data_IF_776106085404
#
_entry.id   IF_776106085404
#
_cell.length_a   1.000
_cell.length_b   1.000
_cell.length_c   1.000
_cell.angle_alpha   90.00
_cell.angle_beta   90.00
_cell.angle_gamma   90.00
#
_symmetry.space_group_name_H-M   'P 1'
#
loop_
_entity.id
_entity.type
_entity.pdbx_description
1 polymer ?
#
# COMPACT_ATOMS: atom_id res chain seq x y z
N UNK A 1 4.76 2.88 15.82
CA UNK A 1 5.18 1.65 14.46
C UNK A 1 4.54 0.58 14.19
N UNK A 2 5.24 -0.44 14.90
CA UNK A 2 4.94 -1.70 14.73
C UNK A 2 3.36 -2.37 15.30
N UNK A 3 3.19 -1.68 16.30
CA UNK A 3 1.74 -1.91 16.97
C UNK A 3 0.68 -1.64 15.70
N UNK A 4 1.23 -0.48 15.22
CA UNK A 4 -0.21 -0.04 13.87
C UNK A 4 0.00 -1.25 12.37
N UNK A 5 0.86 -1.70 12.80
CA UNK A 5 0.82 -3.05 11.50
C UNK A 5 0.47 -4.23 11.96
N UNK A 6 0.22 -4.39 12.89
CA UNK A 6 -0.49 -5.48 13.99
C UNK A 6 -1.98 -4.76 13.74
N UNK A 7 -2.35 -3.70 13.83
CA UNK A 7 -3.92 -3.25 13.62
C UNK A 7 -4.38 -3.76 12.37
N UNK A 8 -3.18 -4.28 11.82
CA UNK A 8 -3.83 -4.83 9.72
C UNK A 8 -5.50 -4.37 9.63
N UNK A 9 -4.74 -2.61 9.02
CA UNK A 9 -5.95 -1.79 8.28
C UNK A 9 -7.09 -2.99 8.20
N UNK A 10 -8.16 -2.82 8.10
CA UNK A 10 -9.30 -3.83 7.71
C UNK A 10 -9.61 -3.40 6.59
N UNK A 11 -8.75 -2.40 5.47
CA UNK A 11 -9.12 -2.10 4.12
C UNK A 11 -8.07 -3.08 2.98
N UNK A 12 -9.02 -3.71 2.18
CA UNK A 12 -8.12 -3.92 1.18
C UNK A 12 -8.45 -3.40 -0.24
N UNK A 13 -7.94 -3.15 -1.54
CA UNK A 13 -8.41 -2.94 -2.53
C UNK A 13 -9.00 -3.46 -3.28
N UNK A 14 -10.16 -3.44 -4.68
CA UNK A 14 -10.81 -4.20 -5.10
C UNK A 14 -10.33 -4.85 -6.33
N UNK A 15 -10.00 -4.92 -7.29
CA UNK A 15 -9.96 -5.34 -8.53
C UNK A 15 -8.59 -5.64 -8.33
N UNK A 16 -7.65 -6.75 -8.08
CA UNK A 16 -6.19 -7.28 -8.73
C UNK A 16 -5.30 -7.07 -8.16
N UNK A 17 -5.06 -5.93 -7.04
CA UNK A 17 -3.85 -5.27 -6.98
C UNK A 17 -3.24 -5.50 -5.72
N UNK A 18 -3.99 -6.30 -5.26
CA UNK A 18 -3.01 -7.09 -3.60
C UNK A 18 -2.22 -5.91 -2.58
N UNK A 19 -2.29 -4.80 -2.88
CA UNK A 19 -1.61 -3.69 -1.89
C UNK A 19 -3.01 -3.14 -0.90
N UNK A 20 -2.27 -2.79 0.33
CA UNK A 20 -2.68 -1.82 1.30
C UNK A 20 -2.43 -1.11 1.81
N UNK A 21 -2.51 0.04 0.83
CA UNK A 21 -2.32 1.33 1.33
C UNK A 21 -1.90 1.96 2.71
N UNK A 22 -2.96 1.80 3.77
CA UNK A 22 -2.77 2.11 5.13
C UNK A 22 -2.20 1.72 5.51
N UNK A 23 -1.32 0.91 5.04
CA UNK A 23 -0.14 0.25 5.78
C UNK A 23 0.97 1.31 6.23
N UNK A 24 1.43 2.29 5.24
CA UNK A 24 2.25 3.05 5.32
C UNK A 24 1.97 4.35 5.11
N UNK A 25 0.81 4.84 4.37
CA UNK A 25 0.31 5.98 4.08
C UNK A 25 -0.44 6.44 5.22
N UNK A 26 -0.83 5.86 6.08
CA UNK A 26 -1.98 6.35 7.67
C UNK A 26 -0.96 6.47 8.73
N UNK A 27 0.00 5.87 8.99
CA UNK A 27 1.09 6.07 10.18
C UNK A 27 1.87 7.33 9.19
N UNK A 28 2.35 7.41 8.27
CA UNK A 28 3.16 8.77 7.61
C UNK A 28 2.72 10.02 7.75
N UNK A 29 0.75 9.72 7.45
CA UNK A 29 0.27 11.05 7.63
C UNK A 29 0.10 11.52 9.07
N UNK A 30 -0.02 10.80 10.02
CA UNK A 30 0.14 10.95 10.97
C UNK A 30 0.65 11.48 11.95
N UNK A 31 2.39 10.63 11.57
CA UNK A 31 3.18 10.95 12.12
C UNK A 31 3.83 12.54 11.87
N UNK A 32 3.47 13.19 10.25
CA UNK A 32 3.84 14.29 9.92
C UNK A 32 2.98 15.03 10.12
N UNK A 33 1.41 15.02 10.27
CA UNK A 33 0.64 16.17 11.13
C UNK A 33 0.66 16.15 12.52
N UNK A 34 1.10 15.08 13.07
CA UNK A 34 1.82 15.21 14.83
C UNK A 34 2.84 16.41 14.63
N UNK A 35 3.95 16.21 14.39
CA UNK A 35 4.99 17.16 13.95
C UNK A 35 4.84 18.07 13.59
N UNK A 36 4.26 18.28 12.35
CA UNK A 36 4.06 19.68 11.85
C UNK A 36 2.32 20.72 12.48
N UNK A 37 1.75 19.56 13.37
CA UNK A 37 0.43 20.21 14.06
C UNK A 37 -0.67 20.97 12.81
N UNK A 38 -0.85 20.15 12.00
CA UNK A 38 -1.63 20.09 10.70
C UNK A 38 -3.43 19.82 11.13
N UNK A 39 -4.43 20.35 10.71
CA UNK A 39 -5.60 19.69 10.81
C UNK A 39 -6.20 18.43 10.45
N UNK A 40 -6.71 17.73 10.60
CA UNK A 40 -7.12 16.91 10.59
C UNK A 40 -8.20 16.17 8.99
N UNK A 41 -8.52 17.97 8.04
CA UNK A 41 -8.60 18.19 6.79
C UNK A 41 -7.46 18.04 5.65
N UNK A 42 -6.39 18.38 6.77
CA UNK A 42 -5.13 18.57 5.53
C UNK A 42 -4.33 16.91 5.72
N UNK A 43 -4.74 15.78 6.73
CA UNK A 43 -4.17 14.85 6.84
C UNK A 43 -5.40 13.91 5.99
N UNK A 44 -6.36 14.13 5.88
CA UNK A 44 -7.72 13.04 4.76
C UNK A 44 -7.29 13.77 3.37
N UNK A 45 -6.83 15.02 3.39
CA UNK A 45 -6.24 15.38 2.08
C UNK A 45 -5.42 14.36 1.56
N UNK A 46 -4.29 14.70 2.03
CA UNK A 46 -3.15 14.16 2.08
C UNK A 46 -3.23 12.13 1.95
N UNK A 47 -3.86 11.87 3.24
CA UNK A 47 -3.96 10.21 2.78
C UNK A 47 -4.96 9.79 1.48
N UNK A 48 -5.91 10.62 1.29
CA UNK A 48 -6.48 10.64 -0.27
C UNK A 48 -5.51 10.20 -1.34
N UNK A 49 -5.01 11.43 -1.80
CA UNK A 49 -3.49 11.28 -2.76
C UNK A 49 -2.45 10.06 -2.30
N UNK A 50 -2.71 9.90 -1.29
CA UNK A 50 -1.17 8.77 -1.26
C UNK A 50 -1.86 7.34 -1.46
N UNK A 51 -3.40 7.29 -0.88
CA UNK A 51 -4.32 6.02 -1.37
C UNK A 51 -4.42 6.14 -2.95
N UNK A 52 -4.38 6.96 -3.48
CA UNK A 52 -5.09 6.80 -4.79
C UNK A 52 -3.15 6.58 -5.84
N UNK A 53 -2.16 7.13 -5.73
CA UNK A 53 -1.06 6.89 -6.11
C UNK A 53 -0.59 4.96 -5.37
N UNK A 54 -0.76 4.65 -4.43
CA UNK A 54 -0.80 3.28 -4.29
C UNK A 54 -1.33 2.35 -5.45
N UNK A 55 -2.72 2.40 -5.43
CA UNK A 55 -3.89 1.97 -5.91
C UNK A 55 -3.98 2.24 -7.40
N UNK A 56 -3.67 3.26 -8.32
CA UNK A 56 -2.99 3.45 -9.71
C UNK A 56 -1.79 2.18 -10.00
N UNK A 57 -0.91 2.73 -9.00
CA UNK A 57 0.55 1.56 -9.43
C UNK A 57 0.45 0.32 -9.39
N UNK A 58 -0.17 -0.16 -8.43
CA UNK A 58 -0.83 -1.70 -8.23
C UNK A 58 -1.57 -2.21 -9.10
N UNK A 59 -2.88 -1.06 -9.56
CA UNK A 59 -3.92 -1.94 -10.86
C UNK A 59 -2.73 -1.88 -12.00
N UNK A 60 -1.68 -0.97 -12.41
CA UNK A 60 -1.08 -0.85 -13.50
C UNK A 60 -0.14 -2.19 -13.80
N UNK A 61 0.35 -2.87 -12.53
CA UNK A 61 1.28 -4.05 -12.26
C UNK A 61 0.30 -4.97 -12.09
N UNK A 62 -0.57 -5.29 -11.85
CA UNK A 62 -1.53 -6.65 -11.42
C UNK A 62 -1.84 -7.72 -12.33
N UNK A 63 -1.95 -8.95 -12.00
CA UNK A 63 -0.92 -9.71 -11.30
C UNK A 63 0.64 -9.63 -11.05
N UNK A 64 0.92 -8.99 -12.06
CA UNK A 64 2.63 -9.57 -12.77
C UNK A 64 3.39 -9.13 -11.92
N UNK A 65 3.43 -8.10 -11.12
CA UNK A 65 4.10 -7.77 -9.75
C UNK A 65 4.00 -9.19 -8.97
N UNK A 66 3.15 -9.82 -8.53
CA UNK A 66 3.12 -10.74 -7.47
C UNK A 66 3.22 -11.98 -7.77
N UNK A 67 3.61 -12.82 -9.37
CA UNK A 67 4.16 -13.61 -10.03
C UNK A 67 5.72 -12.97 -9.80
N UNK A 68 6.25 -12.04 -10.46
CA UNK A 68 7.46 -11.97 -9.89
C UNK A 68 8.16 -11.89 -8.87
N UNK A 69 7.44 -12.24 -7.77
CA UNK A 69 7.85 -12.57 -6.30
C UNK A 69 8.11 -11.29 -5.22
N UNK A 70 7.39 -9.96 -5.85
CA UNK A 70 7.10 -8.54 -5.34
C UNK A 70 6.24 -8.24 -4.43
N UNK A 71 6.10 -8.44 -3.41
CA UNK A 71 4.85 -7.66 -2.18
C UNK A 71 4.61 -6.11 -2.82
N UNK A 72 2.99 -6.37 -3.49
CA UNK A 72 3.32 -5.45 -3.72
C UNK A 72 2.87 -3.90 -2.30
N UNK A 73 2.12 -4.43 -1.15
CA UNK A 73 1.83 -3.32 -0.34
C UNK A 73 3.43 -2.72 0.27
N UNK A 74 4.30 -3.61 0.50
CA UNK A 74 5.43 -2.88 0.54
C UNK A 74 6.34 -1.65 -0.35
N UNK A 75 6.23 -2.76 -1.76
CA UNK A 75 6.59 -1.85 -3.06
C UNK A 75 5.59 -0.43 -3.56
N UNK A 76 4.62 -0.54 -3.28
CA UNK A 76 3.64 0.25 -3.93
C UNK A 76 3.55 1.44 -2.88
N UNK A 77 2.98 0.97 -1.13
CA UNK A 77 2.77 2.16 -0.35
C UNK A 77 3.68 2.85 -0.14
N UNK A 78 5.60 2.48 -0.78
CA UNK A 78 6.47 3.50 -0.13
C UNK A 78 6.82 4.89 -1.30
N UNK A 79 5.55 4.35 -2.59
CA UNK A 79 5.26 5.67 -3.68
C UNK A 79 4.08 6.48 -2.80
N UNK A 80 3.44 5.96 -2.26
CA UNK A 80 1.96 6.61 -1.44
C UNK A 80 2.33 7.04 -0.25
N UNK A 81 3.20 6.33 0.67
CA UNK A 81 3.74 7.05 1.61
C UNK A 81 4.72 8.09 1.37
N UNK A 82 5.34 8.42 0.48
CA UNK A 82 6.25 9.86 -0.11
C UNK A 82 5.51 10.89 -0.95
N UNK A 83 4.35 10.48 -1.25
CA UNK A 83 3.42 11.16 -2.06
C UNK A 83 2.36 12.10 -0.63
N UNK A 84 2.01 11.22 0.28
CA UNK A 84 1.20 12.03 1.32
C UNK A 84 2.76 12.81 2.51
N UNK A 85 3.36 12.20 2.45
CA UNK A 85 4.73 12.73 3.35
C UNK A 85 4.94 14.79 2.31
N UNK A 86 4.77 14.26 1.28
CA UNK A 86 5.53 15.55 0.45
C UNK A 86 3.92 16.41 0.35
N UNK A 87 3.08 16.00 0.14
CA UNK A 87 1.80 16.89 0.21
C UNK A 87 1.71 17.41 1.47
N UNK A 88 1.89 16.74 2.82
CA UNK A 88 1.41 17.33 3.64
C UNK A 88 2.85 18.37 4.45
N UNK A 89 4.27 17.86 4.13
CA UNK A 89 5.57 19.04 4.29
C UNK A 89 5.50 19.92 2.97
N UNK A 90 4.25 20.32 2.01
CA UNK A 90 3.95 21.36 1.14
C UNK A 90 5.20 21.33 0.02
N UNK A 91 5.82 20.13 -0.26
CA UNK A 91 6.52 20.10 -1.29
C UNK A 91 6.28 20.73 -2.35
N UNK A 92 7.21 21.56 -3.21
CA UNK A 92 6.46 22.23 -4.71
C UNK A 92 6.46 20.59 -5.43
N UNK A 93 6.10 21.19 -6.97
CA UNK A 93 6.02 20.34 -8.01
C UNK A 93 6.94 19.14 -8.28
N UNK A 94 7.83 19.67 -8.10
CA UNK A 94 9.54 19.62 -8.80
C UNK A 94 10.23 19.05 -7.53
N UNK A 95 9.62 18.98 -6.58
CA UNK A 95 10.38 18.53 -4.99
C UNK A 95 9.45 16.66 -4.98
N UNK A 96 8.21 17.24 -5.20
CA UNK A 96 7.72 15.91 -5.01
C UNK A 96 7.77 14.49 -6.15
N UNK A 97 8.16 15.43 -7.25
CA UNK A 97 8.56 14.22 -8.33
C UNK A 97 10.02 13.50 -8.24
N UNK A 98 10.97 14.56 -7.39
CA UNK A 98 12.21 13.99 -7.30
C UNK A 98 12.00 12.76 -5.88
N UNK A 99 11.07 13.27 -4.68
CA UNK A 99 11.00 12.21 -3.77
C UNK A 99 10.45 11.24 -4.43
N UNK A 100 9.39 11.32 -5.37
CA UNK A 100 8.63 10.07 -5.69
C UNK A 100 10.26 8.99 -6.65
N UNK A 101 11.00 9.95 -7.47
CA UNK A 101 11.81 9.42 -7.82
C UNK A 101 12.81 8.23 -6.97
N UNK A 102 12.84 9.19 -5.93
CA UNK A 102 13.89 8.52 -4.64
C UNK A 102 12.84 7.54 -3.92
N UNK A 103 12.06 7.06 -3.99
CA UNK A 103 10.91 6.72 -3.25
C UNK A 103 10.94 5.41 -3.99
N UNK A 104 10.86 5.49 -5.19
CA UNK A 104 10.61 4.20 -6.61
C UNK A 104 12.15 3.64 -6.38
N UNK A 105 13.25 4.35 -6.29
CA UNK A 105 14.64 3.42 -6.02
C UNK A 105 14.76 2.51 -4.50
N UNK A 106 13.67 3.01 -3.66
CA UNK A 106 13.94 2.50 -2.08
C UNK A 106 12.92 1.30 -2.35
N UNK A 107 11.77 1.74 -3.02
CA UNK A 107 10.79 0.57 -3.23
C UNK A 107 11.17 -0.61 -2.96
N UNK A 108 11.01 -1.41 -1.84
CA UNK A 108 11.12 -3.10 -1.70
C UNK A 108 10.63 -3.89 -0.94
N UNK A 109 10.72 -4.92 -0.84
CA UNK A 109 9.96 -6.46 -0.13
C UNK A 109 9.45 -7.26 -1.04
N UNK A 110 9.48 -8.52 -0.69
CA UNK A 110 9.58 -9.88 -1.47
C UNK A 110 8.24 -10.76 -0.63
N UNK A 111 7.52 -10.98 -1.76
CA UNK A 111 6.38 -12.42 -1.45
C UNK A 111 6.84 -13.43 -0.80
N UNK A 112 8.37 -13.65 -0.86
CA UNK A 112 8.81 -15.02 0.49
C UNK A 112 8.45 -14.62 1.95
N UNK A 113 8.45 -13.11 1.91
CA UNK A 113 8.06 -13.23 3.91
C UNK A 113 6.60 -13.58 4.02
N UNK A 114 5.67 -13.29 2.91
CA UNK A 114 4.20 -13.97 3.08
C UNK A 114 3.97 -15.32 2.99
N UNK A 115 5.02 -15.92 2.49
CA UNK A 115 4.59 -17.53 1.98
C UNK A 115 5.07 -18.12 3.19
N UNK A 116 6.46 -17.43 3.86
CA UNK A 116 6.90 -18.67 5.17
C UNK A 116 6.44 -17.83 6.40
N UNK A 117 4.96 -16.68 6.21
CA UNK A 117 4.24 -16.47 7.47
C UNK A 117 5.23 -15.74 8.23
N UNK A 118 6.54 -15.57 8.31
CA UNK A 118 7.04 -14.88 9.62
C UNK A 118 7.29 -13.37 9.89
N UNK A 119 7.16 -12.60 11.26
CA UNK A 119 7.06 -11.62 10.95
C UNK A 119 7.92 -10.19 10.45
N UNK A 120 9.06 -11.34 9.63
CA UNK A 120 9.27 -10.37 8.96
C UNK A 120 8.77 -9.50 7.39
N UNK A 121 7.50 -9.95 7.39
CA UNK A 121 6.58 -8.97 6.81
C UNK A 121 6.00 -7.42 7.19
N UNK A 122 5.82 -7.64 8.11
CA UNK A 122 5.62 -6.25 9.56
C UNK A 122 7.00 -5.53 9.18
N UNK A 123 7.79 -5.90 8.89
CA UNK A 123 9.01 -4.83 9.08
C UNK A 123 9.48 -4.30 8.05
N UNK A 124 9.01 -4.98 7.03
CA UNK A 124 9.07 -5.04 5.35
C UNK A 124 7.84 -3.89 4.99
N UNK A 125 6.81 -3.48 5.62
CA UNK A 125 5.93 -2.79 5.38
C UNK A 125 6.51 -1.56 6.11
N UNK A 126 6.72 -1.52 7.69
CA UNK A 126 7.16 -0.70 7.90
C UNK A 126 8.54 0.06 7.29
N UNK A 127 9.25 -0.35 6.71
CA UNK A 127 10.36 0.35 6.03
C UNK A 127 9.52 0.84 4.95
N UNK A 128 8.56 0.58 3.81
CA UNK A 128 8.04 1.37 3.28
C UNK A 128 7.88 2.96 3.83
N UNK A 129 7.12 2.98 5.01
CA UNK A 129 6.76 4.41 5.64
C UNK A 129 8.04 4.95 5.80
N UNK A 130 9.34 4.53 6.33
CA UNK A 130 10.30 4.98 6.27
C UNK A 130 11.54 5.34 5.05
N UNK A 131 11.24 4.74 4.36
CA UNK A 131 11.90 4.75 2.74
C UNK A 131 11.35 6.14 2.60
N UNK A 132 10.58 5.99 2.55
CA UNK A 132 9.35 7.40 1.85
C UNK A 132 9.92 8.50 2.72
N UNK A 133 9.99 8.26 4.00
CA UNK A 133 9.86 10.01 4.63
C UNK A 133 11.71 10.48 4.46
N UNK A 134 12.53 9.37 4.47
CA UNK A 134 13.78 9.85 4.13
C UNK A 134 13.87 10.05 2.61
N UNK A 135 13.49 9.72 1.35
CA UNK A 135 13.10 10.27 0.23
C UNK A 135 12.85 11.47 0.21
N UNK A 136 11.20 11.88 0.95
CA UNK A 136 10.80 13.38 0.95
C UNK A 136 11.83 14.11 1.19
N UNK A 137 12.71 14.12 2.74
CA UNK A 137 13.86 14.89 3.52
C UNK A 137 14.54 15.18 2.35
N UNK A 138 15.30 14.00 2.12
CA UNK A 138 16.39 14.77 0.82
C UNK A 138 15.53 15.05 -0.71
N UNK A 139 14.75 15.03 -0.91
CA UNK A 139 13.79 15.78 -2.33
C UNK A 139 13.96 17.40 -1.55
N UNK A 140 13.22 17.39 -0.22
CA UNK A 140 13.04 18.66 0.34
C UNK A 140 14.17 19.79 0.38
N UNK A 141 15.55 18.86 0.47
CA UNK A 141 16.97 19.63 1.10
C UNK A 141 17.60 19.45 -0.50
N UNK A 142 17.12 19.24 -1.94
CA UNK A 142 17.38 19.70 -2.82
C UNK A 142 18.06 18.44 -3.81
N UNK A 143 17.71 17.12 -3.03
CA UNK A 143 18.57 15.59 -3.47
C UNK A 143 17.75 15.52 -4.87
N UNK A 144 18.24 15.93 -6.18
CA UNK A 144 17.61 15.28 -7.41
C UNK A 144 17.12 13.52 -7.27
N UNK A 145 15.85 13.02 -7.76
CA UNK A 145 15.17 11.94 -8.11
C UNK A 145 15.12 11.83 -9.32
N UNK A 146 15.31 10.41 -9.91
CA UNK A 146 14.96 9.60 -11.15
C UNK A 146 13.80 9.88 -11.77
N UNK A 147 13.79 11.05 -12.43
CA UNK A 147 12.67 11.52 -13.01
C UNK A 147 11.62 10.49 -13.91
N UNK A 148 12.36 9.10 -14.47
CA UNK A 148 11.76 8.49 -15.08
C UNK A 148 11.95 6.98 -14.86
N UNK A 149 11.85 7.35 -13.47
CA UNK A 149 11.75 6.21 -12.28
C UNK A 149 10.86 4.93 -12.36
N UNK A 150 9.60 5.10 -12.80
CA UNK A 150 8.38 4.46 -13.20
C UNK A 150 8.60 3.99 -14.38
N UNK A 151 8.71 4.29 -15.71
CA UNK A 151 8.29 4.31 -17.16
C UNK A 151 9.74 3.81 -18.13
N UNK A 152 10.80 4.51 -16.84
CA UNK A 152 12.17 4.19 -17.74
C UNK A 152 12.47 2.34 -18.02
N UNK A 153 13.43 1.86 -19.02
CA UNK A 153 13.75 0.85 -19.34
C UNK A 153 14.27 -0.19 -18.54
N UNK A 154 14.31 0.38 -16.76
CA UNK A 154 14.95 -0.38 -15.98
C UNK A 154 14.20 0.61 -14.82
N UNK A 155 12.83 0.97 -15.14
CA UNK A 155 12.45 1.52 -13.81
C UNK A 155 11.48 0.71 -13.49
N UNK A 156 10.95 1.21 -12.58
CA UNK A 156 9.43 0.47 -11.50
C UNK A 156 9.40 -0.46 -12.00
N UNK A 157 8.11 -0.37 -13.30
CA UNK A 157 7.48 -1.00 -13.51
C UNK A 157 7.95 -1.71 -14.56
N UNK A 158 8.72 -1.83 -15.17
CA UNK A 158 9.68 -2.82 -16.15
C UNK A 158 10.33 -4.16 -15.14
N UNK A 159 10.99 -3.32 -14.08
CA UNK A 159 12.00 -4.64 -13.74
C UNK A 159 11.05 -5.42 -12.14
N UNK A 160 9.75 -4.52 -11.84
CA UNK A 160 8.70 -5.47 -11.27
C UNK A 160 7.00 -6.42 -11.92
N UNK A 161 7.30 -5.56 -13.05
CA UNK A 161 6.04 -6.77 -13.98
C UNK A 161 6.72 -6.39 -15.25
N UNK A 162 6.25 -7.20 -15.80
CA UNK A 162 6.20 -7.83 -16.71
C UNK A 162 4.98 -7.28 -18.39
N UNK A 163 4.01 -6.86 -17.09
CA UNK A 163 2.96 -6.33 -18.22
C UNK A 163 2.56 -5.12 -17.35
N UNK A 164 2.47 -3.90 -17.95
CA UNK A 164 2.26 -2.84 -17.36
C UNK A 164 1.02 -2.05 -18.22
N UNK A 165 -0.10 -1.37 -17.52
CA UNK A 165 -0.84 -0.49 -18.20
C UNK A 165 -0.92 1.23 -17.35
N UNK A 166 0.50 1.63 -18.10
CA UNK A 166 0.27 2.76 -17.83
C UNK A 166 -0.62 4.07 -17.99
N UNK A 167 -1.76 3.51 -18.98
CA UNK A 167 -2.63 4.39 -19.09
C UNK A 167 -3.40 4.38 -17.78
N UNK A 168 -3.67 3.08 -17.43
CA UNK A 168 -4.29 3.04 -15.94
C UNK A 168 -4.25 3.94 -14.98
N UNK A 169 -2.44 4.29 -15.27
CA UNK A 169 -1.84 5.32 -13.71
C UNK A 169 -2.60 6.40 -14.00
N UNK A 170 -3.00 7.17 -14.97
CA UNK A 170 -3.27 8.31 -15.30
C UNK A 170 -4.89 8.37 -15.51
N UNK A 171 -5.83 7.72 -15.78
CA UNK A 171 -7.08 7.42 -15.85
C UNK A 171 -7.66 8.10 -14.93
N UNK A 172 -8.25 9.13 -15.28
CA UNK A 172 -9.53 9.66 -14.21
C UNK A 172 -8.63 10.61 -13.61
N UNK A 173 -7.16 11.14 -13.30
CA UNK A 173 -6.63 11.36 -12.01
C UNK A 173 -6.81 12.71 -11.88
N UNK A 174 -7.25 13.39 -10.43
CA UNK A 174 -7.71 14.34 -10.13
C UNK A 174 -8.96 14.36 -10.36
N UNK A 175 -10.29 13.85 -10.71
CA UNK A 175 -11.51 13.33 -10.66
C UNK A 175 -11.55 12.23 -10.20
N UNK A 176 -11.58 11.31 -10.09
CA UNK A 176 -11.80 10.23 -9.71
C UNK A 176 -10.49 9.53 -8.66
N UNK A 177 -11.26 8.99 -7.45
CA UNK A 177 -10.67 8.42 -6.38
C UNK A 177 -10.71 7.32 -5.35
N UNK A 178 -9.43 6.46 -6.26
CA UNK A 178 -9.66 4.55 -5.83
C UNK A 178 -9.92 5.09 -4.48
N UNK A 179 -9.52 5.76 -3.30
CA UNK A 179 -9.54 5.30 -2.24
C UNK A 179 -11.39 5.02 -1.66
N UNK A 180 -12.25 5.53 -2.75
CA UNK A 180 -13.66 5.23 -2.59
C UNK A 180 -14.47 3.56 -2.98
N UNK A 181 -12.92 3.25 -3.81
CA UNK A 181 -13.09 1.46 -4.05
C UNK A 181 -12.59 0.91 -3.18
N UNK A 182 -11.98 1.34 -2.49
CA UNK A 182 -11.60 0.40 -0.87
C UNK A 182 -13.08 -0.27 0.00
N UNK A 183 -12.45 -1.27 0.56
CA UNK A 183 -13.65 -2.33 1.59
C UNK A 183 -12.88 -2.57 2.70
N UNK A 184 -13.52 -2.84 3.77
CA UNK A 184 -13.34 -3.08 5.13
C UNK A 184 -13.14 -4.29 5.29
N UNK A 185 -12.20 -4.89 5.85
CA UNK A 185 -12.21 -6.16 6.32
C UNK A 185 -13.14 -6.76 7.64
N UNK A 186 -13.93 -7.68 7.36
CA UNK A 186 -14.79 -8.14 8.69
C UNK A 186 -14.00 -8.75 9.86
N UNK A 187 -13.42 -9.28 9.48
CA UNK A 187 -12.05 -10.60 10.07
C UNK A 187 -10.67 -10.38 10.06
N UNK A 188 -10.05 -10.44 11.31
CA UNK A 188 -8.36 -9.69 11.14
C UNK A 188 -7.71 -10.52 10.51
N UNK A 189 -7.57 -11.04 9.17
CA UNK A 189 -6.89 -11.53 8.33
C UNK A 189 -6.94 -11.59 6.64
N UNK A 190 -6.07 -12.37 6.03
CA UNK A 190 -6.16 -12.13 4.43
C UNK A 190 -7.26 -12.11 4.39
N UNK A 191 -7.74 -11.11 2.98
CA UNK A 191 -8.89 -10.97 1.77
C UNK A 191 -9.91 -12.75 1.82
N UNK A 192 -8.41 -13.11 0.97
CA UNK A 192 -9.05 -14.34 0.51
C UNK A 192 -9.40 -15.43 1.80
N UNK A 193 -9.19 -15.12 2.68
CA UNK A 193 -9.66 -16.27 3.70
C UNK A 193 -11.07 -15.65 4.19
N UNK A 194 -11.61 -13.99 4.26
CA UNK A 194 -13.14 -13.49 4.59
C UNK A 194 -14.21 -14.37 4.02
N UNK A 195 -14.03 -14.98 3.13
CA UNK A 195 -15.34 -16.10 2.64
C UNK A 195 -15.44 -17.13 3.20
N UNK A 196 -14.38 -18.01 3.30
CA UNK A 196 -13.99 -19.27 4.20
C UNK A 196 -14.41 -18.77 5.64
N UNK A 197 -13.55 -17.91 6.40
CA UNK A 197 -14.40 -17.60 7.73
C UNK A 197 -15.99 -17.43 7.75
N UNK A 198 -16.50 -16.82 6.60
CA UNK A 198 -17.85 -16.12 7.21
C UNK A 198 -18.98 -17.55 6.54
N UNK A 199 -18.21 -18.45 5.61
CA UNK A 199 -19.32 -19.35 5.56
C UNK A 199 -19.03 -20.17 6.59
N UNK A 200 -18.02 -20.15 7.87
CA UNK A 200 -18.15 -21.84 8.40
C UNK A 200 -18.74 -20.84 9.64
N UNK A 201 -18.59 -19.75 9.73
CA UNK A 201 -19.85 -18.90 10.90
C UNK A 201 -21.25 -19.09 10.35
N UNK A 202 -21.56 -18.70 8.91
CA UNK A 202 -23.02 -19.07 8.77
C UNK A 202 -23.43 -20.35 8.91
N UNK A 203 -22.63 -21.54 8.77
CA UNK A 203 -23.13 -22.39 9.31
C UNK A 203 -23.28 -23.21 10.24
N UNK A 204 -22.21 -22.59 11.68
CA UNK A 204 -22.15 -22.66 12.60
C UNK A 204 -23.60 -22.24 13.07
N UNK A 205 -24.10 -20.94 12.67
CA UNK A 205 -25.23 -20.55 13.15
C UNK A 205 -26.56 -21.51 12.73
N UNK A 206 -26.56 -21.79 11.76
CA UNK A 206 -27.85 -22.66 10.77
C UNK A 206 -27.92 -23.83 10.92
N UNK A 207 -26.47 -24.80 11.56
CA UNK A 207 -27.02 -25.78 12.23
C UNK A 207 -26.54 -26.46 13.27
N UNK A 208 -26.03 -25.12 14.47
CA UNK A 208 -26.65 -24.95 15.76
C UNK A 208 -24.75 -26.01 15.93
N UNK A 209 -23.64 -26.01 15.48
CA UNK A 209 -22.38 -26.89 15.61
C UNK A 209 -21.81 -25.99 16.83
N UNK A 210 -20.60 -26.29 17.33
CA UNK A 210 -19.74 -25.57 17.37
C UNK A 210 -18.47 -25.98 17.22
N UNK A 211 -16.55 -25.40 18.02
CA UNK A 211 -15.74 -25.91 16.81
C UNK A 211 -15.19 -27.06 17.48
N UNK A 212 -15.98 -27.92 18.47
CA UNK A 212 -15.56 -28.90 19.42
C UNK A 212 -15.75 -29.95 18.13
N UNK A 213 -17.25 -29.94 17.31
CA UNK A 213 -18.05 -30.67 16.60
C UNK A 213 -17.76 -30.89 15.38
N UNK A 214 -16.33 -29.87 15.15
CA UNK A 214 -15.33 -29.86 13.78
C UNK A 214 -14.03 -30.63 13.31
N UNK A 215 -14.72 -31.53 12.96
CA UNK A 215 -13.64 -32.64 12.18
C UNK A 215 -11.67 -31.92 11.92
N UNK A 216 -12.76 -31.42 10.44
CA UNK A 216 -11.73 -30.49 8.92
C UNK A 216 -12.30 -29.90 8.48
N UNK A 217 -11.77 -28.66 8.03
CA UNK A 217 -12.39 -27.56 7.31
C UNK A 217 -11.58 -27.84 5.67
N UNK A 218 -12.35 -28.19 4.45
CA UNK A 218 -11.38 -28.24 3.43
C UNK A 218 -11.97 -26.31 2.60
N UNK A 219 -10.86 -26.11 2.39
CA UNK A 219 -11.77 -24.61 1.66
C UNK A 219 -10.50 -24.50 0.19
#
# INVERSE_FOLDING_TARGET
TYSFIQLKINQSFIKYAGAHAGTAVVPTALTISDELKLTGKDVIAAVVAGYDIVYRIAAAMAPAQIDKGFHPTSNDDTLGAAATAGKLMGLTKEQLANALGLAGLYASGLMEATVTGQLSKCVMVGNSAASAMEAVYMAQNGMEGTVSVFEGKDGFFHAKSEHVDVDAVCDGLGKKYLITDTYSKMYPTCRHAQPAIESVLNLMDEYHFGPEDVDHVWV
#
